data_IF_730613119721
#
_entry.id   IF_730613119721
#
_cell.length_a   1.000
_cell.length_b   1.000
_cell.length_c   1.000
_cell.angle_alpha   90.00
_cell.angle_beta   90.00
_cell.angle_gamma   90.00
#
_symmetry.space_group_name_H-M   'P 1'
#
loop_
_entity.id
_entity.type
_entity.pdbx_description
1 polymer ?
#
# COMPACT_ATOMS: atom_id res chain seq x y z
N UNK A 1 11.64 -33.62 45.29
CA UNK A 1 10.46 -33.43 44.83
C UNK A 1 10.79 -32.05 44.11
N UNK A 2 11.43 -32.23 42.85
CA UNK A 2 11.52 -30.62 42.57
C UNK A 2 10.48 -30.35 40.95
N UNK A 3 9.84 -29.38 41.41
CA UNK A 3 9.07 -28.28 40.36
C UNK A 3 9.89 -28.35 38.81
N UNK A 4 9.31 -29.14 37.87
CA UNK A 4 9.49 -28.38 36.29
C UNK A 4 9.25 -27.51 36.15
N UNK A 5 9.78 -26.63 35.77
CA UNK A 5 9.47 -25.20 35.39
C UNK A 5 9.03 -25.06 33.93
N UNK A 6 8.04 -25.25 33.43
CA UNK A 6 7.33 -24.95 32.17
C UNK A 6 8.49 -23.53 31.23
N UNK A 7 9.49 -23.67 30.52
CA UNK A 7 10.10 -22.78 29.55
C UNK A 7 9.21 -22.67 28.45
N UNK A 8 8.23 -21.89 28.25
CA UNK A 8 7.65 -21.38 27.06
C UNK A 8 8.54 -20.48 26.60
N UNK A 9 8.99 -20.70 25.55
CA UNK A 9 10.17 -20.31 24.54
C UNK A 9 9.08 -19.60 23.54
N UNK A 10 8.61 -17.92 24.21
CA UNK A 10 7.97 -17.38 23.65
C UNK A 10 9.00 -15.91 23.43
N UNK A 11 9.93 -16.31 22.30
CA UNK A 11 10.68 -14.94 22.11
C UNK A 11 10.19 -14.97 20.29
N UNK A 12 9.11 -14.95 19.64
CA UNK A 12 9.03 -14.07 19.14
C UNK A 12 9.63 -12.79 19.21
N UNK A 13 10.78 -12.92 18.63
CA UNK A 13 11.31 -11.19 18.54
C UNK A 13 10.58 -10.68 17.47
N UNK A 14 10.10 -9.84 18.08
CA UNK A 14 9.31 -8.41 17.51
C UNK A 14 10.22 -7.93 16.19
N UNK A 15 10.48 -7.92 15.24
CA UNK A 15 10.77 -6.94 14.09
C UNK A 15 10.38 -6.20 14.10
N UNK A 16 10.62 -4.94 14.07
CA UNK A 16 9.89 -3.98 14.16
C UNK A 16 9.15 -3.28 12.95
N UNK A 17 8.09 -2.72 12.04
CA UNK A 17 7.41 -2.88 11.12
C UNK A 17 8.83 -1.93 10.54
N UNK A 18 9.28 -0.74 11.30
CA UNK A 18 9.93 0.00 10.63
C UNK A 18 11.58 -0.58 10.12
N UNK A 19 12.06 -1.83 10.92
CA UNK A 19 12.75 -2.40 10.08
C UNK A 19 12.55 -3.50 9.09
N UNK A 20 11.66 -3.90 8.96
CA UNK A 20 10.60 -4.19 7.71
C UNK A 20 10.60 -3.71 6.62
N UNK A 21 9.49 -1.98 6.63
CA UNK A 21 9.46 -1.28 5.76
C UNK A 21 10.77 -0.70 4.97
N UNK A 22 11.68 -0.64 6.36
CA UNK A 22 13.64 -0.05 5.97
C UNK A 22 14.28 -1.10 4.98
N UNK A 23 14.46 -1.86 5.45
CA UNK A 23 14.61 -3.18 4.64
C UNK A 23 13.82 -3.18 2.89
N UNK A 24 12.76 -3.40 3.00
CA UNK A 24 11.96 -3.31 1.73
C UNK A 24 12.37 -2.43 0.53
N UNK A 25 12.05 -1.13 1.38
CA UNK A 25 12.71 0.15 0.41
C UNK A 25 13.98 0.06 -0.37
N UNK A 26 15.31 -0.41 0.76
CA UNK A 26 16.53 -0.67 0.72
C UNK A 26 16.13 -1.71 -0.95
N UNK A 27 15.77 -2.53 -0.44
CA UNK A 27 15.49 -3.85 -1.68
C UNK A 27 15.35 -2.99 -2.95
N UNK A 28 14.18 -2.41 -2.89
CA UNK A 28 13.62 -1.74 -4.00
C UNK A 28 13.97 -0.77 -4.54
N UNK A 29 15.26 0.14 -4.24
CA UNK A 29 16.32 1.04 -4.39
C UNK A 29 17.53 0.11 -5.36
N UNK A 30 17.62 -1.10 -4.44
CA UNK A 30 18.69 -1.43 -5.05
C UNK A 30 18.44 -2.42 -6.49
N UNK A 31 17.13 -3.05 -6.80
CA UNK A 31 16.26 -3.77 -7.90
C UNK A 31 16.26 -3.06 -8.96
N UNK A 32 15.83 -1.42 -8.73
CA UNK A 32 15.36 -1.15 -9.15
C UNK A 32 16.41 0.33 -10.22
N UNK A 33 16.47 0.30 -11.67
CA UNK A 33 17.50 1.05 -12.56
C UNK A 33 17.05 2.27 -12.41
N UNK A 34 15.56 2.55 -12.00
CA UNK A 34 15.22 3.95 -11.60
C UNK A 34 14.87 4.00 -10.06
N UNK A 35 16.22 5.07 -10.21
CA UNK A 35 15.46 5.37 -8.44
C UNK A 35 14.33 5.59 -8.13
N UNK A 36 13.44 5.92 -7.25
CA UNK A 36 12.91 6.20 -6.47
C UNK A 36 12.38 7.86 -6.32
N UNK A 37 11.75 8.23 -7.68
CA UNK A 37 11.71 9.48 -7.95
C UNK A 37 11.63 10.55 -6.60
N UNK A 38 10.88 10.31 -5.88
CA UNK A 38 11.23 10.96 -4.61
C UNK A 38 12.18 9.84 -3.52
N UNK A 39 13.13 10.85 -2.39
CA UNK A 39 13.39 10.60 -1.52
C UNK A 39 11.85 10.04 -0.37
N UNK A 40 11.98 8.36 -0.05
CA UNK A 40 10.81 7.91 0.72
C UNK A 40 11.75 7.50 2.18
N UNK A 41 11.43 8.03 3.76
CA UNK A 41 11.63 8.22 4.51
C UNK A 41 10.72 7.12 5.71
N UNK A 42 11.53 6.78 6.82
CA UNK A 42 10.71 5.81 7.66
C UNK A 42 10.75 6.44 8.54
N UNK A 43 10.33 6.56 9.70
CA UNK A 43 9.88 7.18 10.88
C UNK A 43 9.82 5.88 12.01
N UNK A 44 10.08 6.13 12.84
CA UNK A 44 10.18 4.95 14.25
C UNK A 44 8.60 4.75 14.21
N UNK A 45 8.36 3.33 14.31
CA UNK A 45 6.55 3.31 15.03
C UNK A 45 6.41 3.44 16.10
N UNK A 46 4.93 4.25 16.13
CA UNK A 46 4.14 4.62 16.99
C UNK A 46 3.55 3.54 17.80
N UNK A 47 3.62 3.68 18.81
CA UNK A 47 2.87 2.31 19.74
C UNK A 47 1.91 2.85 20.30
N UNK A 48 1.63 4.11 20.83
CA UNK A 48 1.11 4.69 21.23
C UNK A 48 -0.25 4.72 20.84
N UNK A 49 -1.82 4.33 21.20
CA UNK A 49 -2.70 5.16 20.51
C UNK A 49 -3.15 6.03 20.52
N UNK A 50 -3.33 7.01 21.58
CA UNK A 50 -2.71 8.26 21.47
C UNK A 50 -2.39 8.66 22.68
N UNK A 51 -1.13 9.47 22.17
CA UNK A 51 -0.20 10.44 23.05
C UNK A 51 1.00 10.87 22.30
N UNK A 52 2.03 11.43 23.76
CA UNK A 52 3.14 11.88 22.97
C UNK A 52 4.35 11.66 21.95
N UNK A 53 4.19 10.34 21.19
CA UNK A 53 5.02 9.98 20.21
C UNK A 53 4.22 10.03 19.10
N UNK A 54 2.80 10.08 18.94
CA UNK A 54 2.40 10.19 17.63
C UNK A 54 2.54 11.73 17.21
N UNK A 55 2.70 12.49 18.30
CA UNK A 55 3.03 13.87 18.02
C UNK A 55 4.17 14.10 17.81
N UNK A 56 5.56 14.04 18.44
CA UNK A 56 6.62 13.66 18.34
C UNK A 56 6.85 13.48 16.98
N UNK A 57 6.62 11.77 16.36
CA UNK A 57 6.81 11.52 14.95
C UNK A 57 6.21 12.60 13.97
N UNK A 58 5.24 13.25 13.62
CA UNK A 58 4.97 14.72 13.43
C UNK A 58 5.83 15.43 13.06
N UNK A 59 6.29 15.81 14.38
CA UNK A 59 7.16 17.10 14.76
C UNK A 59 8.92 16.84 13.78
N UNK A 60 8.89 15.09 13.87
CA UNK A 60 9.69 14.81 13.71
C UNK A 60 9.90 14.65 12.12
N UNK A 61 8.64 14.38 11.13
CA UNK A 61 8.20 14.50 9.75
C UNK A 61 8.76 15.68 9.13
N UNK A 62 7.98 16.91 10.01
CA UNK A 62 8.28 18.53 9.49
C UNK A 62 9.79 18.34 10.04
N UNK A 63 10.77 18.02 10.17
CA UNK A 63 11.89 18.05 10.75
C UNK A 63 13.21 17.42 10.00
N UNK A 64 13.35 16.71 9.82
CA UNK A 64 13.79 15.54 9.52
C UNK A 64 14.68 15.56 8.05
N UNK A 65 13.56 16.17 7.32
CA UNK A 65 14.56 16.25 6.17
C UNK A 65 13.53 17.52 5.12
N UNK A 66 14.42 18.21 4.15
CA UNK A 66 13.85 18.96 3.00
C UNK A 66 13.60 18.65 2.18
N UNK A 67 13.06 20.09 1.34
CA UNK A 67 12.59 19.37 -0.14
C UNK A 67 11.30 18.34 -0.31
N UNK A 68 11.57 17.99 -1.56
CA UNK A 68 10.48 16.70 -1.67
C UNK A 68 10.67 15.89 -1.24
N UNK A 69 9.93 15.06 -0.60
CA UNK A 69 10.22 13.46 0.13
C UNK A 69 8.46 12.95 -0.04
N UNK A 70 8.65 11.65 0.68
CA UNK A 70 7.52 10.91 1.37
C UNK A 70 8.34 10.73 2.60
N UNK A 71 7.33 10.30 3.68
CA UNK A 71 7.45 10.18 4.82
C UNK A 71 6.20 8.43 5.29
N UNK A 72 6.74 7.68 5.96
CA UNK A 72 6.17 6.84 6.03
C UNK A 72 6.07 7.14 7.79
N UNK A 73 5.16 6.15 8.78
CA UNK A 73 4.92 5.67 9.78
C UNK A 73 4.24 4.69 10.23
N UNK A 74 4.38 3.96 10.48
CA UNK A 74 3.89 2.84 11.03
C UNK A 74 3.80 3.45 11.76
N UNK A 75 1.80 3.05 12.50
CA UNK A 75 1.03 3.29 13.86
C UNK A 75 0.42 2.18 14.42
N UNK A 76 0.49 1.54 15.21
CA UNK A 76 -0.34 0.35 16.20
C UNK A 76 -1.38 1.07 17.21
N UNK A 77 -2.04 0.72 16.29
CA UNK A 77 -3.33 1.13 17.14
C UNK A 77 -3.86 -0.07 17.90
N UNK A 78 -4.16 0.15 19.31
CA UNK A 78 -4.53 -1.18 20.53
C UNK A 78 -4.63 -2.18 19.49
N UNK A 79 -4.41 -3.82 20.29
CA UNK A 79 -4.79 -5.28 20.25
C UNK A 79 -4.45 -5.25 18.72
N UNK A 80 -3.10 -5.26 18.52
CA UNK A 80 -1.81 -5.37 17.40
C UNK A 80 -3.10 -5.40 15.80
N UNK A 81 -3.37 -4.02 15.87
CA UNK A 81 -4.27 -2.97 14.74
C UNK A 81 -3.18 -2.36 14.30
N UNK A 82 -2.44 -2.71 13.19
CA UNK A 82 -1.60 -1.89 12.99
C UNK A 82 -2.12 -1.10 11.11
N UNK A 83 -1.66 0.15 11.68
CA UNK A 83 -1.92 1.21 9.95
C UNK A 83 -0.87 2.25 9.79
N UNK A 84 -1.17 2.58 8.70
CA UNK A 84 0.41 3.24 8.01
C UNK A 84 -0.51 4.85 7.75
N UNK A 85 0.69 5.27 8.09
CA UNK A 85 0.65 7.10 7.59
C UNK A 85 1.49 7.30 6.76
N UNK A 86 0.95 7.95 5.61
CA UNK A 86 2.51 8.53 4.42
C UNK A 86 1.76 10.27 4.31
N UNK A 87 3.08 10.81 4.65
CA UNK A 87 3.21 12.50 4.05
C UNK A 87 3.63 12.17 3.32
N UNK A 88 3.19 13.10 1.87
CA UNK A 88 4.29 13.92 1.07
C UNK A 88 3.92 15.06 1.14
N UNK A 89 5.36 15.89 0.96
CA UNK A 89 5.80 17.32 0.72
C UNK A 89 6.67 17.29 -0.70
N UNK A 90 6.02 18.13 -0.98
CA UNK A 90 6.84 19.12 -2.61
C UNK A 90 8.34 19.79 -2.39
N UNK A 91 8.68 20.61 -3.49
CA UNK A 91 9.81 20.99 -2.94
C UNK A 91 9.76 22.48 -2.13
N UNK A 92 8.30 22.76 -2.41
CA UNK A 92 8.27 24.27 -0.85
C UNK A 92 7.85 23.80 0.44
N UNK A 93 8.24 22.71 0.68
CA UNK A 93 8.04 22.20 1.59
C UNK A 93 6.22 22.11 2.32
N UNK A 94 5.63 22.46 1.47
CA UNK A 94 4.14 21.69 1.62
C UNK A 94 4.35 20.23 1.55
N UNK A 95 3.16 19.86 2.47
CA UNK A 95 2.28 18.72 2.61
C UNK A 95 1.10 19.10 1.19
N UNK A 96 1.36 18.13 0.46
CA UNK A 96 0.71 17.70 -0.67
C UNK A 96 -0.29 16.52 -0.29
N UNK A 97 0.23 15.49 0.15
CA UNK A 97 -1.04 14.45 0.38
C UNK A 97 -0.45 13.76 2.13
N UNK A 98 -1.68 13.48 2.22
CA UNK A 98 -1.81 13.21 3.89
C UNK A 98 -2.38 12.26 4.06
N UNK A 99 -2.41 10.74 3.92
CA UNK A 99 -2.91 9.88 4.63
C UNK A 99 -2.82 8.58 5.29
N UNK A 100 -3.90 8.30 5.93
CA UNK A 100 -4.49 7.04 6.48
C UNK A 100 -4.44 5.96 6.12
N UNK A 101 -3.47 4.88 6.52
CA UNK A 101 -4.53 3.55 5.51
C UNK A 101 -4.61 2.68 6.60
N UNK A 102 -5.58 2.19 6.74
CA UNK A 102 -6.35 0.80 7.33
C UNK A 102 -6.22 -0.07 6.66
N UNK A 103 -5.79 -1.26 6.80
CA UNK A 103 -6.13 -2.37 6.51
C UNK A 103 -7.02 -3.64 6.98
N UNK A 104 -7.73 -2.97 8.22
CA UNK A 104 -8.78 -3.69 8.31
C UNK A 104 -9.93 -3.24 7.79
N UNK A 105 -11.13 -4.52 7.39
CA UNK A 105 -12.08 -4.23 7.21
C UNK A 105 -12.97 -3.94 7.97
N UNK A 106 -14.05 -2.47 7.59
CA UNK A 106 -14.84 -2.06 8.45
C UNK A 106 -14.47 -0.49 9.92
N UNK A 107 -13.34 -0.36 9.29
CA UNK A 107 -12.95 0.70 10.30
C UNK A 107 -12.12 1.72 9.08
N UNK A 108 -13.15 2.20 8.67
CA UNK A 108 -12.68 3.63 7.48
C UNK A 108 -12.86 4.78 8.36
N UNK A 109 -12.68 4.81 9.51
CA UNK A 109 -12.42 6.40 10.17
C UNK A 109 -11.14 6.66 10.67
N UNK A 110 -10.64 7.62 10.32
CA UNK A 110 -9.41 7.99 11.38
C UNK A 110 -9.93 8.12 12.77
N UNK A 111 -9.39 7.90 13.66
CA UNK A 111 -9.18 7.91 15.32
C UNK A 111 -9.33 9.46 15.48
N UNK A 112 -10.00 10.18 15.95
CA UNK A 112 -10.69 12.34 16.13
C UNK A 112 -9.29 12.43 17.14
N UNK A 113 -8.83 11.87 18.15
CA UNK A 113 -7.79 12.48 18.71
C UNK A 113 -6.58 12.12 17.65
N UNK A 114 -6.08 11.33 16.55
CA UNK A 114 -5.03 11.23 15.38
C UNK A 114 -5.50 12.65 14.43
N UNK A 115 -6.08 12.61 14.21
CA UNK A 115 -6.85 13.81 13.18
C UNK A 115 -6.46 15.40 14.31
N UNK A 116 -6.93 15.57 15.52
CA UNK A 116 -6.68 16.93 16.46
C UNK A 116 -5.05 16.84 16.41
N UNK A 117 -4.80 15.97 16.64
CA UNK A 117 -3.17 16.18 16.88
C UNK A 117 -2.30 16.28 15.38
N UNK A 118 -3.02 15.93 14.41
CA UNK A 118 -2.42 15.97 13.15
C UNK A 118 -2.59 17.61 12.86
N UNK A 119 -3.70 18.05 12.69
CA UNK A 119 -4.23 19.24 12.77
C UNK A 119 -3.32 20.60 13.71
N UNK A 120 -2.81 20.28 14.67
CA UNK A 120 -2.17 20.80 16.10
C UNK A 120 -0.66 21.13 15.15
N UNK A 121 -0.27 19.94 14.51
CA UNK A 121 1.16 19.92 13.70
C UNK A 121 1.33 20.72 12.77
N UNK A 122 0.07 20.52 11.98
CA UNK A 122 -0.06 20.82 10.18
C UNK A 122 -1.44 21.54 9.92
N UNK A 123 -1.56 22.57 10.88
CA UNK A 123 -3.14 23.33 10.33
C UNK A 123 -3.54 23.51 9.13
N UNK A 124 -2.77 23.59 8.32
CA UNK A 124 -3.64 23.93 6.59
C UNK A 124 -4.11 22.53 6.37
N UNK A 125 -3.65 21.50 6.76
CA UNK A 125 -4.03 19.78 6.23
C UNK A 125 -4.52 19.22 7.23
N UNK A 126 -5.34 18.04 6.75
CA UNK A 126 -6.25 17.11 7.01
C UNK A 126 -5.79 15.93 6.17
N UNK A 127 -5.45 14.96 7.38
CA UNK A 127 -5.46 13.52 8.04
C UNK A 127 -6.61 12.85 6.51
N UNK A 128 -5.92 11.73 5.77
CA UNK A 128 -7.37 11.26 4.70
C UNK A 128 -7.34 9.85 4.86
N UNK A 129 -8.56 8.80 5.14
CA UNK A 129 -8.21 7.93 4.70
C UNK A 129 -7.97 7.49 2.93
N UNK A 130 -6.82 6.35 3.19
CA UNK A 130 -6.94 5.84 1.76
C UNK A 130 -7.80 4.28 1.67
N UNK A 131 -8.28 4.21 1.31
CA UNK A 131 -8.51 2.67 0.31
C UNK A 131 -7.33 2.07 -0.06
N UNK A 132 -7.01 0.88 0.41
CA UNK A 132 -5.87 0.01 -0.08
C UNK A 132 -6.01 -1.22 0.54
N UNK A 133 -5.72 -1.99 0.17
CA UNK A 133 -5.55 -3.82 -0.02
C UNK A 133 -5.84 -3.69 1.63
N UNK A 134 -7.11 -4.68 2.39
CA UNK A 134 -8.03 -5.04 3.40
C UNK A 134 -8.06 -6.44 3.42
N UNK A 135 -8.11 -6.39 4.79
CA UNK A 135 -8.57 -8.48 5.13
C UNK A 135 -9.65 -8.25 6.31
N UNK A 136 -9.96 -9.04 6.24
CA UNK A 136 -11.14 -9.72 7.54
C UNK A 136 -10.26 -9.78 8.86
N UNK A 137 -10.40 -8.61 9.64
CA UNK A 137 -9.81 -8.80 11.26
C UNK A 137 -8.15 -8.26 11.07
N UNK A 138 -7.65 -8.74 12.36
CA UNK A 138 -6.43 -7.80 12.53
C UNK A 138 -5.09 -8.46 12.31
N UNK A 139 -5.39 -9.89 11.93
CA UNK A 139 -4.11 -10.92 12.11
C UNK A 139 -3.20 -10.64 11.00
N UNK A 140 -3.80 -9.79 9.63
CA UNK A 140 -2.89 -9.98 8.73
C UNK A 140 -2.44 -8.20 8.87
N UNK A 141 -2.98 -7.08 9.39
CA UNK A 141 -3.44 -5.81 9.59
C UNK A 141 -1.36 -5.70 9.10
N UNK A 142 -0.53 -6.23 10.64
CA UNK A 142 1.16 -5.94 10.08
C UNK A 142 1.42 -5.74 8.66
N UNK A 143 1.56 -7.41 7.89
CA UNK A 143 1.74 -7.34 6.76
C UNK A 143 1.00 -6.41 5.50
N UNK A 144 -0.47 -6.15 5.56
CA UNK A 144 -0.94 -5.19 5.03
C UNK A 144 -0.41 -3.84 4.56
N UNK A 145 -0.65 -3.25 6.42
CA UNK A 145 0.40 -2.33 6.81
C UNK A 145 2.17 -1.70 5.62
N UNK A 146 2.55 -3.00 5.54
CA UNK A 146 4.36 -2.56 5.48
C UNK A 146 3.92 -2.78 3.00
N UNK A 147 2.77 -3.64 3.13
CA UNK A 147 2.67 -3.83 1.66
C UNK A 147 1.87 -2.21 1.22
N UNK A 148 0.85 -1.97 1.47
CA UNK A 148 -0.04 -0.96 1.30
C UNK A 148 0.98 0.26 1.65
N UNK A 149 1.99 0.83 2.68
CA UNK A 149 2.89 2.20 2.59
C UNK A 149 3.74 2.15 1.74
N UNK A 150 4.27 0.61 1.13
CA UNK A 150 5.08 0.45 0.06
C UNK A 150 4.99 0.88 -1.40
N UNK A 151 3.48 0.32 -1.70
CA UNK A 151 3.07 0.51 -2.83
C UNK A 151 2.36 2.02 -2.69
N UNK A 152 1.81 2.75 -1.66
CA UNK A 152 1.14 3.98 -1.50
C UNK A 152 2.77 4.74 -1.82
N UNK A 153 3.69 4.88 -1.32
CA UNK A 153 5.02 5.54 -1.67
C UNK A 153 5.88 5.21 -3.05
N UNK A 154 5.63 4.16 -3.78
CA UNK A 154 5.55 4.20 -5.03
C UNK A 154 4.57 4.54 -6.23
N UNK A 155 3.34 4.55 -6.11
CA UNK A 155 2.91 4.98 -6.55
C UNK A 155 2.33 7.18 -6.48
N UNK A 156 3.24 7.22 -5.53
CA UNK A 156 2.75 8.60 -4.85
C UNK A 156 3.32 9.55 -6.80
N UNK A 157 2.72 10.47 -7.23
CA UNK A 157 2.67 10.74 -8.63
C UNK A 157 2.64 12.39 -8.30
N UNK A 158 4.28 12.69 -8.40
CA UNK A 158 4.34 14.36 -8.86
C UNK A 158 4.50 14.57 -10.64
N UNK A 159 3.75 14.38 -11.08
CA UNK A 159 3.69 14.59 -12.77
C UNK A 159 2.57 14.10 -13.40
N UNK A 160 1.27 14.96 -13.10
CA UNK A 160 0.12 15.16 -14.21
C UNK A 160 -0.24 16.75 -13.88
N UNK A 161 -0.03 17.66 -13.30
CA UNK A 161 -0.18 18.89 -13.59
C UNK A 161 0.91 20.14 -13.46
N UNK A 162 1.75 20.28 -14.64
CA UNK A 162 2.62 21.07 -14.85
C UNK A 162 2.60 20.93 -16.59
N UNK A 163 1.50 20.69 -17.56
CA UNK A 163 1.65 20.95 -18.89
C UNK A 163 1.01 22.40 -18.83
N UNK A 164 1.12 23.35 -19.01
CA UNK A 164 0.71 24.78 -18.89
C UNK A 164 0.07 24.32 -20.30
N UNK A 165 -1.06 25.19 -20.12
CA UNK A 165 -1.45 25.99 -21.81
C UNK A 165 -1.05 26.30 -22.16
N UNK A 166 0.02 25.84 -23.37
CA UNK A 166 0.70 26.48 -24.69
C UNK A 166 -0.23 26.06 -25.77
N UNK A 167 -0.88 26.35 -26.34
CA UNK A 167 -1.44 25.96 -27.64
C UNK A 167 -0.18 26.62 -28.47
N UNK A 168 0.38 25.81 -29.28
CA UNK A 168 1.08 26.25 -30.48
C UNK A 168 1.37 24.71 -31.19
N UNK A 169 0.79 25.04 -32.84
CA UNK A 169 1.40 23.70 -33.63
C UNK A 169 2.92 24.06 -33.57
N UNK A 170 3.60 22.09 -33.11
CA UNK A 170 4.44 21.75 -34.25
C UNK A 170 4.54 20.37 -34.42
N UNK A 171 5.00 19.44 -35.48
CA UNK A 171 5.40 18.07 -35.84
C UNK A 171 6.51 18.19 -34.86
N UNK A 172 6.90 16.69 -34.70
CA UNK A 172 7.94 15.68 -34.91
C UNK A 172 7.75 14.35 -33.09
N UNK A 173 7.49 13.34 -33.58
CA UNK A 173 7.85 11.94 -32.69
C UNK A 173 9.25 12.01 -32.27
N UNK A 174 9.50 11.89 -31.36
CA UNK A 174 10.62 10.85 -30.88
C UNK A 174 10.21 10.36 -29.61
N UNK A 175 10.04 8.55 -29.60
CA UNK A 175 9.92 7.62 -28.34
C UNK A 175 10.96 7.99 -27.00
N UNK A 176 10.24 7.54 -26.02
CA UNK A 176 11.04 7.70 -24.93
C UNK A 176 10.40 5.62 -24.33
N UNK A 177 10.68 5.26 -25.08
CA UNK A 177 10.42 3.55 -24.52
C UNK A 177 11.15 3.54 -23.38
N UNK A 178 10.26 3.27 -22.18
CA UNK A 178 10.75 3.05 -21.15
C UNK A 178 9.46 2.49 -20.09
N UNK A 179 9.14 1.72 -20.21
CA UNK A 179 8.01 0.17 -19.50
C UNK A 179 7.45 0.86 -18.76
N UNK A 180 6.69 2.39 -18.71
CA UNK A 180 5.39 2.60 -18.65
C UNK A 180 4.38 1.81 -19.36
N UNK A 181 3.85 0.53 -18.87
CA UNK A 181 2.71 0.09 -19.79
C UNK A 181 1.73 1.41 -19.66
N UNK A 182 1.50 2.10 -20.61
CA UNK A 182 0.00 2.76 -20.98
C UNK A 182 -0.94 2.33 -20.35
N UNK A 183 -2.33 2.98 -19.81
CA UNK A 183 -3.19 2.60 -19.52
C UNK A 183 -3.83 2.45 -20.96
N UNK A 184 -3.98 3.15 -21.73
CA UNK A 184 -4.06 2.20 -23.16
C UNK A 184 -3.75 0.76 -23.25
N UNK A 185 -2.62 -0.06 -23.08
CA UNK A 185 -1.81 -0.95 -23.16
C UNK A 185 -2.28 -1.56 -22.33
N UNK A 186 -2.70 -1.55 -20.72
CA UNK A 186 -3.27 -1.94 -19.80
C UNK A 186 -4.56 -2.53 -20.20
N UNK A 187 -5.48 -1.69 -20.40
CA UNK A 187 -6.65 -1.76 -21.17
C UNK A 187 -6.72 -2.35 -22.41
N UNK A 188 -6.04 -2.58 -23.38
CA UNK A 188 -5.93 -3.17 -24.77
C UNK A 188 -5.34 -4.84 -23.91
N UNK A 189 -5.05 -4.70 -22.94
CA UNK A 189 -4.13 -6.18 -22.38
C UNK A 189 -5.23 -7.09 -21.54
N UNK A 190 -6.30 -6.14 -20.91
CA UNK A 190 -7.52 -6.35 -19.92
C UNK A 190 -8.41 -6.90 -21.37
N UNK A 191 -9.01 -6.26 -22.09
CA UNK A 191 -9.77 -6.66 -22.95
C UNK A 191 -9.55 -7.42 -24.13
N UNK A 192 -8.44 -7.50 -24.45
CA UNK A 192 -8.03 -8.79 -25.28
C UNK A 192 -7.62 -10.43 -24.22
N UNK A 193 -7.68 -9.83 -23.23
CA UNK A 193 -7.42 -11.38 -22.14
C UNK A 193 -9.01 -11.56 -21.74
N UNK A 194 -9.99 -10.37 -21.41
CA UNK A 194 -11.08 -10.92 -21.55
C UNK A 194 -12.32 -11.66 -22.76
N UNK A 195 -11.63 -10.85 -23.88
CA UNK A 195 -12.05 -11.40 -24.65
C UNK A 195 -11.52 -12.83 -25.52
N UNK A 196 -10.47 -13.24 -25.08
CA UNK A 196 -10.14 -14.66 -25.28
C UNK A 196 -10.91 -15.66 -24.20
N UNK A 197 -11.05 -15.03 -23.51
CA UNK A 197 -12.32 -15.64 -22.45
C UNK A 197 -13.57 -15.41 -22.44
N UNK A 198 -14.37 -14.82 -24.00
CA UNK A 198 -15.73 -14.29 -24.33
C UNK A 198 -16.27 -13.51 -23.63
N UNK A 199 -15.66 -12.79 -22.45
CA UNK A 199 -16.39 -11.59 -21.30
C UNK A 199 -16.06 -10.38 -22.49
N UNK A 200 -17.77 -10.27 -22.06
CA UNK A 200 -18.31 -8.85 -22.61
C UNK A 200 -18.88 -7.71 -22.00
N UNK A 201 -19.08 -7.96 -20.63
CA UNK A 201 -19.63 -7.53 -19.56
C UNK A 201 -19.17 -8.30 -18.53
N UNK A 202 -19.23 -7.22 -17.26
CA UNK A 202 -19.04 -7.54 -15.61
C UNK A 202 -19.86 -8.70 -15.21
N UNK A 203 -21.26 -8.90 -15.65
CA UNK A 203 -21.69 -10.07 -15.47
C UNK A 203 -21.48 -11.21 -15.78
N UNK A 204 -21.12 -11.24 -17.24
CA UNK A 204 -20.40 -12.64 -18.10
C UNK A 204 -19.18 -12.97 -16.38
N UNK A 205 -18.64 -11.82 -16.40
CA UNK A 205 -17.17 -12.06 -15.63
C UNK A 205 -17.50 -12.79 -14.09
N UNK A 206 -18.67 -12.08 -13.29
CA UNK A 206 -18.76 -12.17 -12.23
C UNK A 206 -19.13 -14.43 -12.42
N UNK A 207 -20.51 -14.73 -13.30
CA UNK A 207 -21.09 -15.70 -13.57
C UNK A 207 -19.44 -16.85 -13.93
N UNK A 208 -18.80 -15.85 -15.11
CA UNK A 208 -17.45 -17.16 -14.97
C UNK A 208 -16.80 -17.33 -13.31
N UNK A 209 -16.57 -16.46 -13.08
CA UNK A 209 -15.78 -16.65 -11.45
C UNK A 209 -16.42 -17.74 -11.05
N UNK A 210 -18.17 -17.72 -10.21
CA UNK A 210 -18.62 -18.25 -9.99
C UNK A 210 -19.05 -19.54 -10.39
N UNK A 211 -19.12 -19.68 -11.73
CA UNK A 211 -18.84 -21.58 -12.36
C UNK A 211 -17.52 -22.02 -11.98
N UNK A 212 -16.33 -21.26 -12.38
CA UNK A 212 -15.01 -21.63 -11.45
C UNK A 212 -15.02 -21.97 -10.48
N UNK A 213 -15.47 -21.37 -9.16
CA UNK A 213 -14.74 -21.62 -7.70
C UNK A 213 -16.31 -22.76 -7.82
N UNK A 214 -17.18 -23.39 -8.48
CA UNK A 214 -18.31 -24.36 -8.13
C UNK A 214 -17.25 -25.71 -8.61
N UNK A 215 -16.96 -25.78 -9.81
CA UNK A 215 -15.93 -26.78 -10.04
C UNK A 215 -14.66 -26.73 -9.48
N UNK A 216 -14.24 -25.98 -8.84
CA UNK A 216 -13.03 -26.14 -8.14
C UNK A 216 -13.47 -26.96 -6.60
N UNK A 217 -14.22 -26.58 -6.30
CA UNK A 217 -15.17 -27.54 -4.84
C UNK A 217 -15.66 -28.92 -5.12
N UNK A 218 -16.14 -28.80 -6.48
CA UNK A 218 -16.02 -30.39 -6.94
C UNK A 218 -15.21 -31.25 -7.20
N UNK A 219 -14.30 -30.49 -7.79
CA UNK A 219 -12.47 -30.96 -7.76
C UNK A 219 -12.60 -31.09 -6.46
N UNK A 220 -12.34 -30.55 -5.50
CA UNK A 220 -11.97 -30.64 -4.46
C UNK A 220 -12.87 -31.79 -3.79
N UNK A 221 -14.12 -31.79 -3.87
CA UNK A 221 -14.89 -32.95 -2.85
C UNK A 221 -15.06 -33.96 -3.22
N UNK A 222 -14.47 -34.61 -4.93
CA UNK A 222 -14.25 -35.93 -5.46
C UNK A 222 -12.88 -36.19 -5.61
N UNK A 223 -11.72 -35.58 -4.95
CA UNK A 223 -10.12 -35.91 -4.63
C UNK A 223 -9.64 -35.92 -6.28
N UNK A 224 -10.16 -35.39 -7.42
CA UNK A 224 -9.58 -35.66 -8.82
C UNK A 224 -8.89 -34.00 -8.87
N UNK A 225 -7.81 -34.10 -7.83
CA UNK A 225 -7.48 -32.67 -7.92
C UNK A 225 -6.63 -32.78 -9.63
N UNK A 226 -5.86 -34.02 -9.86
CA UNK A 226 -4.62 -34.46 -11.33
C UNK A 226 -5.97 -33.83 -12.69
N UNK A 227 -7.09 -33.96 -12.50
CA UNK A 227 -8.02 -33.70 -13.54
C UNK A 227 -8.38 -32.13 -13.78
N UNK A 228 -7.90 -31.21 -12.67
CA UNK A 228 -8.07 -29.74 -12.59
C UNK A 228 -6.84 -29.34 -13.18
N UNK A 229 -5.85 -29.84 -13.15
CA UNK A 229 -4.45 -29.19 -13.45
C UNK A 229 -4.24 -29.19 -14.94
N UNK A 230 -4.95 -30.28 -15.67
CA UNK A 230 -5.18 -30.44 -17.45
C UNK A 230 -6.07 -29.69 -18.19
N UNK A 231 -7.18 -29.27 -17.22
CA UNK A 231 -7.95 -28.11 -17.81
C UNK A 231 -7.37 -26.88 -17.61
N UNK A 232 -6.82 -26.16 -16.73
CA UNK A 232 -6.11 -24.92 -16.69
C UNK A 232 -5.03 -24.42 -17.66
N UNK A 233 -4.71 -25.54 -18.45
CA UNK A 233 -3.22 -25.69 -18.94
C UNK A 233 -3.61 -25.82 -20.41
N UNK A 234 -5.01 -25.13 -20.39
CA UNK A 234 -5.39 -24.57 -22.46
C UNK A 234 -6.16 -23.12 -22.42
#
# INVERSE_FOLDING_TARGET
>A
METFRCESDHSYQSSDIHDDLSRQLKKIRQQSQERLPTPVHVLNTVTDTVGDQIEERFREAQKCHSGKRIILIPYLMGNDHWNGILLEWNSMEQIEQSEFINPVTGFDSIPDELQKCFMKIFPKNVLRCKIMLKDEGRTKSRLLTVINLLNAAQNSHFDQSSITLRTDQDDSTTSFEGNQMNFYELEKRLSSGLAKFSISDENMLSERIQRSQNRIKEYQETERMEDAEKEMNY
#
